data_IF_172014827723
#
_entry.id   IF_172014827723
#
_cell.length_a   1.000
_cell.length_b   1.000
_cell.length_c   1.000
_cell.angle_alpha   90.00
_cell.angle_beta   90.00
_cell.angle_gamma   90.00
#
_symmetry.space_group_name_H-M   'P 1'
#
loop_
_entity.id
_entity.type
_entity.pdbx_description
1 polymer ?
#
# COMPACT_ATOMS: atom_id res chain seq x y z
N UNK A 1 2.19 -25.84 -2.69
CA UNK A 1 3.59 -25.54 -3.84
C UNK A 1 1.90 -25.10 -4.97
N UNK A 2 2.42 -23.67 -5.91
CA UNK A 2 1.72 -22.97 -6.71
C UNK A 2 0.90 -23.91 -7.24
N UNK A 3 -0.14 -23.63 -8.27
CA UNK A 3 -1.14 -24.38 -8.95
C UNK A 3 -0.40 -24.25 -10.32
N UNK A 4 -0.66 -24.91 -11.26
CA UNK A 4 -0.69 -25.04 -12.77
C UNK A 4 -1.48 -23.46 -13.21
N UNK A 5 -2.41 -23.31 -12.89
CA UNK A 5 -2.79 -22.37 -13.07
C UNK A 5 -2.12 -20.90 -12.91
N UNK A 6 -1.01 -20.57 -11.62
CA UNK A 6 -0.31 -19.60 -11.27
C UNK A 6 0.62 -19.64 -12.53
N UNK A 7 1.40 -20.62 -12.44
CA UNK A 7 2.51 -20.83 -13.53
C UNK A 7 1.55 -20.49 -15.07
N UNK A 8 0.56 -20.57 -15.85
CA UNK A 8 -0.16 -20.54 -16.99
C UNK A 8 -0.31 -18.74 -16.44
N UNK A 9 -0.44 -18.35 -15.64
CA UNK A 9 -0.89 -17.38 -15.47
C UNK A 9 -0.06 -16.23 -15.86
N UNK A 10 1.29 -16.59 -14.95
CA UNK A 10 2.40 -15.72 -15.10
C UNK A 10 3.24 -15.88 -16.45
N UNK A 11 2.94 -16.83 -17.08
CA UNK A 11 3.62 -16.91 -18.43
C UNK A 11 2.63 -16.05 -19.57
N UNK A 12 1.39 -16.16 -19.89
CA UNK A 12 0.62 -15.65 -19.91
C UNK A 12 0.78 -13.96 -20.35
N UNK A 13 1.31 -13.46 -18.92
CA UNK A 13 0.93 -12.02 -18.30
C UNK A 13 2.40 -11.64 -18.40
N UNK A 14 3.21 -12.14 -20.11
CA UNK A 14 4.12 -11.28 -20.23
C UNK A 14 4.60 -10.12 -20.93
N UNK A 15 3.25 -9.05 -20.80
CA UNK A 15 2.54 -7.70 -21.31
C UNK A 15 2.65 -7.25 -19.76
N UNK A 16 2.91 -7.58 -18.70
CA UNK A 16 2.88 -6.86 -17.58
C UNK A 16 4.65 -7.18 -17.24
N UNK A 17 5.08 -5.93 -17.10
CA UNK A 17 6.54 -5.87 -16.95
C UNK A 17 6.31 -5.33 -15.36
N UNK A 18 7.04 -6.10 -14.63
CA UNK A 18 7.61 -5.97 -13.12
C UNK A 18 8.94 -5.49 -13.08
N UNK A 19 8.95 -4.42 -12.29
CA UNK A 19 10.58 -4.04 -11.93
C UNK A 19 10.52 -3.97 -10.52
N UNK A 20 11.61 -4.23 -9.58
CA UNK A 20 11.69 -4.69 -8.05
C UNK A 20 13.16 -3.41 -8.06
N UNK A 21 12.70 -2.48 -7.79
CA UNK A 21 13.12 -1.08 -7.35
C UNK A 21 13.74 -1.50 -5.42
N UNK A 22 14.92 -1.59 -5.17
CA UNK A 22 15.10 -1.81 -3.91
C UNK A 22 14.75 -1.34 -2.82
N UNK A 23 14.62 -1.36 -1.46
CA UNK A 23 14.20 -0.23 -0.74
C UNK A 23 14.60 0.97 -0.60
N UNK A 24 15.95 0.87 -0.28
CA UNK A 24 16.73 2.25 -0.69
C UNK A 24 16.25 3.13 -1.75
N UNK A 25 15.74 2.72 -2.93
CA UNK A 25 15.25 3.86 -3.97
C UNK A 25 13.98 4.90 -3.31
N UNK A 26 13.56 4.36 -2.21
CA UNK A 26 12.27 4.81 -1.98
C UNK A 26 12.53 5.68 -0.42
N UNK A 27 13.87 4.88 0.30
CA UNK A 27 14.77 5.82 1.18
C UNK A 27 15.28 6.96 1.07
N UNK A 28 15.78 7.17 -0.22
CA UNK A 28 16.79 8.09 -0.94
C UNK A 28 15.69 8.83 -0.71
N UNK A 29 14.57 8.88 -1.61
CA UNK A 29 13.83 9.98 -1.89
C UNK A 29 13.39 10.91 -0.69
N UNK A 30 13.09 9.92 0.18
CA UNK A 30 12.56 10.58 1.67
C UNK A 30 13.69 11.44 2.22
N UNK A 31 14.95 10.76 2.37
CA UNK A 31 15.84 11.64 2.54
C UNK A 31 16.41 13.08 2.24
N UNK A 32 16.05 13.14 0.68
CA UNK A 32 16.31 13.75 -0.47
C UNK A 32 15.17 14.53 -0.40
N UNK A 33 14.20 14.64 0.07
CA UNK A 33 12.86 15.67 0.38
C UNK A 33 12.03 15.70 -0.84
N UNK A 34 12.40 14.48 -1.36
CA UNK A 34 11.38 14.26 -2.98
C UNK A 34 10.06 14.10 -2.82
N UNK A 35 8.89 14.48 -2.86
CA UNK A 35 7.84 13.81 -2.61
C UNK A 35 7.35 12.57 -3.90
N UNK A 36 6.67 12.05 -3.17
CA UNK A 36 6.13 10.85 -3.93
C UNK A 36 4.78 10.38 -3.40
N UNK A 37 3.93 10.02 -4.13
CA UNK A 37 3.02 8.62 -3.42
C UNK A 37 3.27 7.37 -4.47
N UNK A 38 2.12 6.34 -3.96
CA UNK A 38 2.66 4.94 -4.11
C UNK A 38 1.30 3.93 -3.62
N UNK A 39 0.92 3.65 -4.47
CA UNK A 39 -0.13 3.08 -4.75
C UNK A 39 0.33 1.37 -4.97
N UNK A 40 -0.52 0.64 -4.46
CA UNK A 40 -0.57 -0.96 -4.08
C UNK A 40 -1.81 -1.58 -4.75
N UNK A 41 -1.20 -2.35 -5.72
CA UNK A 41 -2.19 -2.91 -6.52
C UNK A 41 -2.25 -4.56 -6.21
N UNK A 42 -2.98 -5.31 -5.62
CA UNK A 42 -2.90 -6.61 -4.94
C UNK A 42 -3.82 -7.40 -5.58
N UNK A 43 -4.30 -8.66 -5.26
CA UNK A 43 -5.04 -9.54 -5.47
C UNK A 43 -6.55 -8.81 -5.05
N UNK A 44 -6.53 -8.28 -4.01
CA UNK A 44 -8.09 -7.52 -3.31
C UNK A 44 -8.22 -6.54 -4.36
N UNK A 45 -7.80 -5.93 -4.53
CA UNK A 45 -7.68 -4.74 -5.42
C UNK A 45 -8.14 -5.13 -7.14
N UNK A 46 -7.39 -6.08 -7.53
CA UNK A 46 -7.76 -6.22 -8.73
C UNK A 46 -9.01 -7.38 -8.58
N UNK A 47 -9.40 -7.86 -7.55
CA UNK A 47 -10.57 -8.65 -7.55
C UNK A 47 -11.84 -7.77 -7.84
N UNK A 48 -11.77 -6.36 -7.20
CA UNK A 48 -12.44 -5.12 -7.25
C UNK A 48 -12.85 -4.52 -8.21
N UNK A 49 -11.87 -4.64 -9.51
CA UNK A 49 -11.64 -4.01 -10.28
C UNK A 49 -12.04 -4.69 -11.19
N UNK A 50 -12.14 -6.26 -11.14
CA UNK A 50 -12.31 -6.90 -12.20
C UNK A 50 -14.16 -7.13 -11.79
N UNK A 51 -14.50 -6.58 -11.03
CA UNK A 51 -15.84 -6.68 -10.54
C UNK A 51 -16.36 -8.22 -10.22
N UNK A 52 -15.82 -8.89 -9.06
CA UNK A 52 -15.74 -10.02 -8.37
C UNK A 52 -16.67 -9.50 -7.36
N UNK A 53 -17.83 -10.62 -7.08
CA UNK A 53 -18.02 -10.20 -5.56
C UNK A 53 -17.38 -11.18 -4.33
N UNK A 54 -17.53 -10.88 -3.55
CA UNK A 54 -16.89 -11.03 -2.13
C UNK A 54 -15.51 -10.47 -1.19
N UNK A 55 -15.22 -10.52 -0.96
CA UNK A 55 -14.35 -9.38 0.28
C UNK A 55 -12.64 -10.10 0.40
N UNK A 56 -12.15 -9.15 0.39
CA UNK A 56 -10.16 -9.69 0.35
C UNK A 56 -10.45 -10.14 1.73
N UNK A 57 -8.77 -10.21 2.29
CA UNK A 57 -8.57 -11.67 3.47
C UNK A 57 -8.93 -10.73 4.40
N UNK A 58 -9.05 -9.38 5.08
CA UNK A 58 -9.48 -8.91 5.92
C UNK A 58 -10.82 -8.15 6.12
N UNK A 59 -11.83 -9.18 5.43
CA UNK A 59 -13.21 -9.11 5.27
C UNK A 59 -13.52 -7.67 5.02
N UNK A 60 -12.43 -6.90 3.87
CA UNK A 60 -13.48 -6.15 3.05
C UNK A 60 -14.12 -6.32 1.67
N UNK A 61 -15.17 -5.76 1.59
CA UNK A 61 -16.08 -6.44 0.40
C UNK A 61 -15.67 -5.34 -0.54
N UNK A 62 -15.50 -6.10 -1.52
CA UNK A 62 -15.28 -5.24 -2.70
C UNK A 62 -16.94 -4.81 -3.80
N UNK A 63 -16.61 -3.57 -2.81
CA UNK A 63 -18.28 -3.05 -3.00
C UNK A 63 -17.50 -2.38 -4.93
N UNK A 64 -19.05 -2.60 -5.94
CA UNK A 64 -18.91 -2.05 -6.93
C UNK A 64 -18.49 -0.37 -7.15
N UNK A 65 -18.60 0.39 -6.50
CA UNK A 65 -18.20 1.55 -6.41
C UNK A 65 -16.97 1.53 -6.19
N UNK A 66 -16.56 0.87 -5.25
CA UNK A 66 -14.76 0.94 -4.94
C UNK A 66 -14.17 0.04 -6.16
N UNK A 67 -14.78 -0.71 -6.61
CA UNK A 67 -14.48 -1.23 -8.29
C UNK A 67 -14.33 -0.21 -8.85
N UNK A 68 -15.38 0.26 -9.10
CA UNK A 68 -15.07 1.27 -9.83
C UNK A 68 -14.20 2.47 -9.71
N UNK A 69 -13.85 2.86 -8.88
CA UNK A 69 -13.37 4.02 -8.45
C UNK A 69 -11.64 3.38 -8.70
N UNK A 70 -10.80 2.50 -8.11
CA UNK A 70 -10.23 1.59 -8.64
C UNK A 70 -9.79 1.63 -9.78
N UNK A 71 -10.51 1.13 -10.94
CA UNK A 71 -10.40 1.17 -12.08
C UNK A 71 -10.42 2.62 -12.57
N UNK A 72 -10.61 3.53 -12.49
CA UNK A 72 -10.67 4.87 -12.81
C UNK A 72 -8.76 5.49 -12.42
N UNK A 73 -8.49 5.26 -11.06
CA UNK A 73 -7.32 5.49 -10.60
C UNK A 73 -6.39 4.53 -11.86
N UNK A 74 -6.53 3.78 -13.02
CA UNK A 74 -5.79 3.39 -14.10
C UNK A 74 -5.80 3.42 -14.80
N UNK A 75 -6.85 4.50 -15.54
CA UNK A 75 -7.76 4.68 -16.47
C UNK A 75 -7.48 5.74 -16.89
N UNK A 76 -7.31 6.78 -15.55
CA UNK A 76 -6.83 7.98 -15.52
C UNK A 76 -6.02 8.14 -15.10
N UNK A 77 -3.80 8.06 -15.13
CA UNK A 77 -3.45 7.64 -14.47
C UNK A 77 -2.96 9.00 -13.73
N UNK A 78 -3.15 9.49 -12.73
CA UNK A 78 -2.03 10.54 -12.38
C UNK A 78 -0.38 10.40 -12.14
N UNK A 79 0.45 11.45 -11.90
CA UNK A 79 1.77 11.10 -12.26
C UNK A 79 2.50 11.13 -10.71
N UNK A 80 2.06 9.67 -10.27
CA UNK A 80 2.81 8.82 -9.56
C UNK A 80 3.03 7.60 -8.95
N UNK A 81 3.01 6.56 -8.66
CA UNK A 81 3.80 5.14 -8.46
C UNK A 81 2.52 4.09 -8.45
N UNK A 82 2.35 3.83 -9.16
CA UNK A 82 1.40 2.20 -9.40
C UNK A 82 1.85 1.34 -9.30
N UNK A 83 2.06 0.39 -8.28
CA UNK A 83 2.87 -1.10 -7.80
C UNK A 83 2.04 -2.35 -7.94
N UNK A 84 2.48 -3.23 -8.51
CA UNK A 84 1.69 -4.66 -8.53
C UNK A 84 2.02 -5.74 -7.67
N UNK A 85 1.43 -6.20 -6.56
CA UNK A 85 1.82 -7.33 -6.15
C UNK A 85 2.16 -8.78 -7.09
N UNK A 86 3.09 -9.19 -6.94
CA UNK A 86 3.51 -10.77 -7.44
C UNK A 86 2.55 -11.78 -7.78
N UNK A 87 1.73 -11.77 -6.51
CA UNK A 87 0.72 -12.45 -6.30
C UNK A 87 -0.75 -12.50 -6.77
N UNK A 88 -0.77 -11.19 -7.04
CA UNK A 88 -2.13 -10.86 -7.98
C UNK A 88 -1.66 -11.26 -9.70
N UNK A 89 -0.40 -11.07 -9.95
CA UNK A 89 -0.26 -11.72 -11.47
C UNK A 89 -0.32 -13.62 -11.19
N UNK A 90 0.01 -13.76 -10.47
CA UNK A 90 -0.19 -15.01 -10.44
C UNK A 90 -1.60 -15.66 -10.40
N UNK A 91 -2.64 -14.62 -9.82
CA UNK A 91 -3.58 -15.57 -9.57
C UNK A 91 -5.03 -14.89 -10.98
N UNK A 92 -4.32 -13.50 -11.29
CA UNK A 92 -5.14 -13.39 -12.59
C UNK A 92 -4.19 -12.33 -13.24
N UNK A 93 -3.75 -12.67 -13.29
CA UNK A 93 -2.57 -12.41 -14.84
C UNK A 93 -3.21 -12.02 -16.18
N UNK A 94 -3.80 -12.90 -16.67
CA UNK A 94 -4.55 -12.97 -18.10
C UNK A 94 -5.62 -11.79 -17.61
N UNK A 95 -6.45 -12.32 -16.75
CA UNK A 95 -7.12 -11.04 -17.02
C UNK A 95 -6.73 -9.41 -16.60
N UNK A 96 -5.69 -9.39 -15.44
CA UNK A 96 -5.15 -7.93 -15.43
C UNK A 96 -4.44 -7.25 -16.69
N UNK A 97 -3.82 -8.21 -17.83
CA UNK A 97 -3.15 -8.52 -19.22
C UNK A 97 -4.27 -7.98 -20.27
N UNK A 98 -5.06 -8.46 -20.22
CA UNK A 98 -6.63 -8.47 -21.03
C UNK A 98 -7.13 -6.67 -20.41
N UNK A 99 -7.25 -6.77 -19.25
CA UNK A 99 -7.98 -5.29 -18.78
C UNK A 99 -6.78 -3.87 -19.42
N UNK A 100 -5.81 -4.28 -19.10
CA UNK A 100 -4.52 -3.15 -19.11
C UNK A 100 -4.66 -2.92 -20.45
N UNK A 101 -4.59 -3.99 -21.68
CA UNK A 101 -4.62 -4.02 -23.09
C UNK A 101 -5.87 -2.82 -23.50
N UNK A 102 -7.54 -3.67 -23.14
CA UNK A 102 -8.29 -3.12 -23.20
C UNK A 102 -8.18 -1.30 -23.26
N UNK A 103 -7.73 -1.10 -22.23
CA UNK A 103 -7.88 0.29 -21.45
C UNK A 103 -6.56 0.89 -22.15
N UNK A 104 -5.78 0.31 -23.06
CA UNK A 104 -4.30 0.94 -23.68
C UNK A 104 -3.26 1.41 -22.10
N UNK A 105 -3.38 0.77 -21.54
CA UNK A 105 -2.17 0.78 -20.26
C UNK A 105 -0.94 0.35 -20.33
N UNK A 106 -0.26 1.01 -20.89
CA UNK A 106 1.65 0.53 -20.63
C UNK A 106 2.16 1.24 -20.18
N UNK A 107 2.28 0.43 -19.13
CA UNK A 107 3.42 0.50 -18.25
C UNK A 107 4.33 -0.50 -17.23
N UNK A 108 5.43 0.01 -16.68
CA UNK A 108 6.29 -0.91 -16.16
C UNK A 108 5.56 -0.73 -14.71
N UNK A 109 5.73 -2.09 -13.99
CA UNK A 109 4.89 -1.83 -12.76
C UNK A 109 6.08 -2.18 -11.52
N UNK A 110 6.36 -1.17 -10.52
CA UNK A 110 7.33 -1.51 -9.66
C UNK A 110 6.85 -2.90 -8.63
N UNK A 111 7.19 -3.32 -7.75
CA UNK A 111 6.88 -4.32 -6.95
C UNK A 111 6.05 -4.28 -5.68
N UNK A 112 4.72 -3.80 -5.29
CA UNK A 112 4.04 -3.90 -4.65
C UNK A 112 4.67 -4.00 -3.33
N UNK A 113 5.15 -5.13 -3.25
CA UNK A 113 5.56 -5.90 -2.20
C UNK A 113 7.21 -5.74 -1.61
N UNK A 114 7.69 -4.47 -1.64
CA UNK A 114 9.13 -3.79 -1.61
C UNK A 114 9.09 -3.98 -0.28
N UNK A 115 8.26 -2.85 0.87
CA UNK A 115 7.81 -3.02 2.28
C UNK A 115 7.69 -4.25 2.79
N UNK A 116 6.78 -4.91 2.72
CA UNK A 116 6.85 -6.55 3.24
C UNK A 116 7.91 -7.54 2.93
N UNK A 117 8.45 -7.59 1.55
CA UNK A 117 9.94 -8.26 1.87
C UNK A 117 11.28 -7.55 2.74
N UNK A 118 11.23 -6.63 2.87
CA UNK A 118 12.14 -5.53 3.62
C UNK A 118 11.89 -6.18 5.03
N UNK A 119 10.84 -5.88 5.33
CA UNK A 119 10.06 -6.36 6.65
C UNK A 119 10.27 -7.84 7.15
N UNK A 120 9.96 -8.98 5.95
CA UNK A 120 10.56 -10.37 6.08
C UNK A 120 11.44 -10.59 6.30
N UNK A 121 12.31 -9.88 6.08
CA UNK A 121 14.00 -9.78 5.83
C UNK A 121 14.68 -9.63 6.72
N UNK A 122 14.26 -8.69 7.79
CA UNK A 122 14.47 -7.86 8.45
C UNK A 122 15.91 -6.64 7.75
N UNK A 123 15.34 -6.26 7.09
CA UNK A 123 16.03 -4.62 6.12
C UNK A 123 15.30 -3.61 6.26
N UNK A 124 13.95 -3.92 7.24
CA UNK A 124 13.35 -2.36 7.39
C UNK A 124 13.65 -1.83 7.82
N UNK A 125 15.14 -1.64 8.55
CA UNK A 125 15.03 -1.03 9.61
C UNK A 125 15.83 1.05 8.76
N UNK A 126 16.00 0.95 7.33
CA UNK A 126 16.34 1.86 6.62
C UNK A 126 15.51 3.05 6.39
N UNK A 127 14.51 2.28 5.99
CA UNK A 127 13.08 3.19 6.15
C UNK A 127 12.33 3.55 7.57
N UNK A 128 12.68 2.71 8.62
CA UNK A 128 12.20 3.31 10.37
C UNK A 128 13.28 3.73 10.49
N UNK A 129 14.38 4.02 10.56
CA UNK A 129 15.28 5.33 10.85
C UNK A 129 15.15 6.57 9.96
N UNK A 130 14.30 6.92 8.83
CA UNK A 130 14.42 7.83 8.50
C UNK A 130 12.75 8.38 8.76
N UNK A 131 11.58 7.47 8.67
CA UNK A 131 10.42 8.01 9.42
C UNK A 131 10.37 8.68 10.39
N UNK A 132 11.20 8.29 11.37
CA UNK A 132 11.85 8.42 12.72
C UNK A 132 12.01 10.10 12.63
N UNK A 133 12.72 10.45 11.38
CA UNK A 133 13.07 11.56 11.18
C UNK A 133 11.95 12.40 10.81
N UNK A 134 11.19 12.25 10.42
CA UNK A 134 10.09 13.19 9.38
C UNK A 134 8.59 12.78 10.43
N UNK A 135 7.85 14.07 10.10
CA UNK A 135 6.65 14.05 10.56
C UNK A 135 5.38 12.99 9.79
N UNK A 136 5.22 12.29 10.63
CA UNK A 136 4.44 11.00 10.44
C UNK A 136 3.06 11.84 10.41
N UNK A 137 2.11 11.25 9.80
CA UNK A 137 0.60 10.90 9.95
C UNK A 137 0.22 9.89 9.84
N UNK A 138 -0.11 9.21 10.34
CA UNK A 138 -0.68 7.46 10.17
C UNK A 138 -2.48 7.13 9.29
N UNK A 139 -2.40 6.76 8.92
CA UNK A 139 -3.88 6.65 8.46
C UNK A 139 -4.41 5.31 8.97
N UNK A 140 -5.28 4.90 9.29
CA UNK A 140 -5.19 3.02 9.64
C UNK A 140 -6.41 2.93 10.69
N UNK A 141 -6.07 1.88 11.03
CA UNK A 141 -7.09 0.94 12.32
C UNK A 141 -6.70 1.37 13.78
N UNK A 142 -7.31 1.31 14.48
CA UNK A 142 -7.05 1.77 15.75
C UNK A 142 -5.75 1.07 16.42
N UNK A 143 -5.66 -0.04 16.08
CA UNK A 143 -4.50 -1.31 16.86
C UNK A 143 -3.23 -0.60 16.33
N UNK A 144 -3.10 0.16 15.26
CA UNK A 144 -1.55 1.24 14.80
C UNK A 144 -1.82 2.60 15.22
N UNK A 145 -2.46 2.56 17.06
CA UNK A 145 -1.76 3.81 17.12
C UNK A 145 -0.93 3.28 18.35
N UNK A 146 -0.32 2.25 18.77
CA UNK A 146 0.52 1.67 18.77
C UNK A 146 1.89 1.61 18.17
N UNK A 147 1.91 2.57 16.94
CA UNK A 147 3.11 2.07 16.04
C UNK A 147 3.90 3.34 17.56
N UNK A 148 3.41 4.76 17.77
CA UNK A 148 3.99 5.25 18.76
C UNK A 148 5.39 4.94 19.88
N UNK A 149 4.88 3.51 20.16
CA UNK A 149 5.07 3.25 21.33
C UNK A 149 6.80 2.60 21.25
N UNK A 150 6.38 2.28 19.89
CA UNK A 150 7.66 1.00 19.19
C UNK A 150 8.67 1.37 18.15
N UNK A 151 8.01 2.16 17.43
CA UNK A 151 8.17 1.90 16.10
C UNK A 151 9.07 3.56 15.35
N UNK A 152 8.27 4.36 15.72
CA UNK A 152 8.32 5.86 15.43
C UNK A 152 7.36 6.56 16.00
N UNK A 153 7.83 7.88 16.08
CA UNK A 153 6.58 9.15 16.67
C UNK A 153 5.77 9.68 15.12
N UNK A 154 4.61 10.22 15.63
CA UNK A 154 3.50 10.81 14.60
C UNK A 154 3.03 11.68 15.09
N UNK A 155 2.65 12.95 14.34
CA UNK A 155 2.35 14.52 14.72
C UNK A 155 1.07 13.71 14.49
N UNK A 156 -0.24 12.85 14.24
CA UNK A 156 -1.64 13.24 14.04
C UNK A 156 -1.43 11.63 13.70
N UNK A 157 -2.82 11.14 13.84
CA UNK A 157 -3.78 10.18 13.84
C UNK A 157 -4.82 10.08 13.15
N UNK A 158 -4.95 9.34 12.32
CA UNK A 158 -6.76 9.70 11.67
C UNK A 158 -6.87 7.98 11.72
N UNK A 159 -8.15 7.80 12.26
CA UNK A 159 -8.63 6.33 12.70
C UNK A 159 -9.52 5.90 11.56
N UNK A 160 -9.76 4.85 10.96
CA UNK A 160 -10.62 4.49 9.90
C UNK A 160 -11.10 2.84 10.58
N UNK A 161 -12.22 2.73 10.14
CA UNK A 161 -12.79 1.43 10.26
C UNK A 161 -12.03 0.20 9.86
N UNK A 162 -11.46 -0.98 10.54
CA UNK A 162 -10.83 -2.19 10.51
C UNK A 162 -11.13 -2.65 9.71
N UNK A 163 -12.78 -2.69 9.04
CA UNK A 163 -13.88 -3.15 7.88
C UNK A 163 -14.18 -2.14 7.04
N UNK A 164 -14.40 -2.32 6.08
CA UNK A 164 -15.21 -1.47 4.90
C UNK A 164 -14.49 -0.24 5.27
N UNK A 165 -13.78 0.44 5.35
CA UNK A 165 -13.25 1.83 5.47
C UNK A 165 -13.74 2.65 3.95
N UNK A 166 -14.00 2.23 3.22
CA UNK A 166 -14.24 2.88 1.84
C UNK A 166 -15.73 3.06 2.42
N UNK A 167 -16.25 3.13 2.90
CA UNK A 167 -18.04 3.48 3.46
C UNK A 167 -17.60 5.05 4.32
N UNK A 168 -16.23 5.23 4.63
CA UNK A 168 -15.70 6.65 5.21
C UNK A 168 -14.82 7.08 4.09
N UNK A 169 -14.57 6.97 3.00
CA UNK A 169 -13.41 7.23 2.63
C UNK A 169 -13.47 8.80 2.41
N UNK A 170 -14.73 9.68 2.16
CA UNK A 170 -15.60 10.80 2.25
C UNK A 170 -14.53 11.51 3.56
N UNK A 171 -15.28 10.96 4.30
CA UNK A 171 -14.62 11.64 5.99
C UNK A 171 -12.99 11.15 5.62
N UNK A 172 -12.65 10.43 5.85
CA UNK A 172 -11.05 10.35 5.82
C UNK A 172 -10.32 11.19 5.04
N UNK A 173 -10.43 11.21 3.51
CA UNK A 173 -10.26 12.54 2.43
C UNK A 173 -10.01 13.78 3.54
N UNK A 174 -11.29 14.12 4.08
CA UNK A 174 -11.64 15.58 4.83
C UNK A 174 -10.87 15.35 6.24
N UNK A 175 -10.52 14.75 6.97
CA UNK A 175 -9.45 14.21 7.93
C UNK A 175 -7.94 14.61 7.49
N UNK A 176 -7.31 14.06 6.20
CA UNK A 176 -6.46 13.89 5.73
C UNK A 176 -6.07 15.67 5.48
N UNK A 177 -7.18 16.49 4.50
CA UNK A 177 -7.21 17.71 4.50
C UNK A 177 -7.33 18.59 5.38
N UNK A 178 -7.99 18.62 6.23
CA UNK A 178 -7.75 18.87 7.42
C UNK A 178 -6.34 19.29 7.98
N UNK A 179 -5.82 17.99 8.12
CA UNK A 179 -3.89 17.53 8.88
C UNK A 179 -3.30 18.55 7.50
N UNK A 180 -3.46 18.77 6.10
CA UNK A 180 -2.72 19.35 5.72
C UNK A 180 -2.42 20.52 5.37
N UNK A 181 -3.68 21.15 5.80
CA UNK A 181 -3.90 22.81 5.63
C UNK A 181 -2.64 23.09 6.22
N UNK A 182 -2.30 23.07 7.23
CA UNK A 182 -1.03 23.65 8.45
C UNK A 182 0.23 22.59 8.34
N UNK A 183 0.34 21.92 7.26
CA UNK A 183 1.58 20.90 7.30
C UNK A 183 1.74 20.35 6.18
N UNK A 184 3.31 20.96 5.51
CA UNK A 184 3.77 20.69 4.54
C UNK A 184 4.90 19.34 4.62
N UNK A 185 5.55 18.45 3.59
CA UNK A 185 6.21 17.40 3.95
C UNK A 185 6.29 16.71 4.95
N UNK A 186 4.98 16.26 4.80
CA UNK A 186 4.37 15.30 5.68
C UNK A 186 4.19 14.14 5.01
N UNK A 187 4.78 12.95 5.85
CA UNK A 187 4.22 11.10 5.37
C UNK A 187 3.12 11.08 5.77
N UNK A 188 2.26 10.92 4.83
CA UNK A 188 0.73 10.24 4.96
C UNK A 188 1.04 8.92 4.59
N UNK A 189 1.35 7.94 5.79
CA UNK A 189 1.09 6.28 6.40
C UNK A 189 0.06 5.61 6.17
N UNK A 190 -0.66 5.55 4.97
CA UNK A 190 -1.90 4.82 4.78
C UNK A 190 -1.76 2.83 4.80
N UNK A 191 -2.76 2.39 5.68
CA UNK A 191 -2.65 0.93 6.40
C UNK A 191 -4.41 1.35 6.06
N UNK A 192 -4.92 1.71 4.43
CA UNK A 192 -6.04 1.53 4.41
C UNK A 192 -7.05 0.66 3.58
N UNK A 193 -6.19 -0.61 3.47
CA UNK A 193 -7.16 -1.98 2.81
C UNK A 193 -6.99 -0.98 0.68
N UNK A 194 -7.55 -1.47 0.05
CA UNK A 194 -8.47 -1.13 -0.82
C UNK A 194 -8.52 0.21 -1.23
N UNK A 195 -9.15 0.97 0.25
CA UNK A 195 -9.45 2.38 0.13
C UNK A 195 -8.43 3.35 0.59
N UNK A 196 -6.78 2.58 0.25
CA UNK A 196 -5.90 3.46 0.42
C UNK A 196 -5.40 4.31 -1.20
N UNK A 197 -5.87 3.14 -2.45
CA UNK A 197 -5.53 3.98 -3.50
C UNK A 197 -6.31 4.73 -4.28
N UNK A 198 -7.44 4.72 -3.48
CA UNK A 198 -8.61 5.57 -3.83
C UNK A 198 -8.49 6.85 -3.54
N UNK A 199 -7.72 7.33 -1.79
CA UNK A 199 -7.09 8.59 -1.13
C UNK A 199 -6.42 8.66 -2.30
N UNK A 200 -5.55 7.74 -1.98
CA UNK A 200 -4.25 8.54 -2.98
C UNK A 200 -4.03 9.10 -4.04
N UNK A 201 -5.11 8.60 -5.02
CA UNK A 201 -5.80 8.77 -6.38
C UNK A 201 -6.39 10.34 -5.99
N UNK A 202 -7.39 10.13 -5.17
CA UNK A 202 -8.17 11.50 -5.02
C UNK A 202 -7.31 12.78 -4.69
N UNK A 203 -6.46 12.38 -3.65
CA UNK A 203 -6.01 13.37 -2.94
C UNK A 203 -4.11 14.24 -3.68
N UNK A 204 -4.03 13.10 -4.55
CA UNK A 204 -2.80 13.75 -5.44
C UNK A 204 -2.40 15.00 -5.79
N UNK A 205 -3.53 15.59 -6.41
CA UNK A 205 -3.25 16.94 -7.23
C UNK A 205 -3.39 17.95 -6.03
N UNK A 206 -4.25 17.33 -4.84
CA UNK A 206 -3.82 18.66 -3.91
C UNK A 206 -2.33 18.66 -2.99
N UNK A 207 -2.18 17.47 -2.52
CA UNK A 207 -0.80 17.25 -1.80
C UNK A 207 0.66 16.19 -2.59
N UNK A 208 0.60 15.87 -3.66
CA UNK A 208 1.48 15.13 -4.11
C UNK A 208 3.01 15.44 -4.30
N UNK A 209 2.68 16.77 -4.86
CA UNK A 209 4.29 17.81 -4.80
C UNK A 209 4.41 18.14 -3.50
N UNK A 210 4.18 18.04 -2.40
CA UNK A 210 4.79 18.64 -1.30
C UNK A 210 4.16 17.77 -0.33
N UNK A 211 3.78 16.27 -0.08
CA UNK A 211 3.91 15.05 0.94
C UNK A 211 3.85 14.10 0.17
N UNK A 212 4.00 13.08 1.41
CA UNK A 212 4.43 11.58 0.82
C UNK A 212 3.21 11.24 0.85
N UNK A 213 2.85 10.33 0.36
CA UNK A 213 1.32 9.43 0.47
C UNK A 213 1.81 8.39 -0.05
N UNK A 214 2.07 7.22 1.11
CA UNK A 214 2.89 5.94 1.08
C UNK A 214 1.45 5.07 1.23
N UNK A 215 0.66 3.99 0.71
CA UNK A 215 0.18 2.82 0.95
C UNK A 215 1.24 1.37 1.90
N UNK A 216 1.40 1.68 3.20
CA UNK A 216 2.02 0.81 3.81
C UNK A 216 1.53 -0.65 4.16
N UNK A 217 -0.07 -0.86 4.02
CA UNK A 217 -0.92 -1.58 3.68
C UNK A 217 -0.43 -2.32 5.23
N UNK A 218 -0.34 -3.65 5.30
CA UNK A 218 -0.49 -4.23 6.66
C UNK A 218 0.95 -4.60 7.02
N UNK A 219 2.14 -3.67 6.45
CA UNK A 219 3.30 -3.57 6.78
C UNK A 219 3.53 -3.65 8.56
N UNK A 220 2.69 -2.44 9.06
CA UNK A 220 2.83 -2.17 10.73
C UNK A 220 2.28 -3.44 11.42
N UNK A 221 1.54 -4.01 10.97
CA UNK A 221 0.58 -5.11 12.07
C UNK A 221 1.07 -5.78 12.63
N UNK A 222 2.50 -6.48 12.36
CA UNK A 222 3.39 -7.31 13.06
C UNK A 222 3.96 -6.53 14.77
N UNK A 223 4.39 -5.20 14.15
CA UNK A 223 4.99 -4.40 15.13
C UNK A 223 4.31 -4.08 16.33
N UNK A 224 3.20 -3.61 16.16
CA UNK A 224 2.22 -3.78 17.03
C UNK A 224 1.16 -4.97 17.50
N UNK A 225 2.08 -5.56 17.53
CA UNK A 225 1.08 -6.91 18.00
C UNK A 225 -0.23 -7.47 17.14
N UNK A 226 -0.22 -7.32 15.85
CA UNK A 226 -1.61 -7.38 16.20
C UNK A 226 -1.78 -8.07 14.19
N UNK A 227 -0.84 -9.53 14.42
CA UNK A 227 -0.50 -10.17 13.22
C UNK A 227 -1.53 -10.43 11.86
N UNK A 228 -1.94 -9.61 10.88
CA UNK A 228 -2.86 -9.95 10.21
C UNK A 228 -2.57 -10.41 8.96
N UNK A 229 -1.54 -11.22 8.24
CA UNK A 229 -0.82 -11.74 7.36
C UNK A 229 -0.45 -12.88 7.75
N UNK A 230 -0.58 -14.27 7.12
CA UNK A 230 0.78 -15.61 7.31
C UNK A 230 1.56 -15.63 7.61
N UNK A 231 2.20 -14.68 6.56
CA UNK A 231 4.08 -14.68 7.14
C UNK A 231 4.50 -14.25 8.46
N UNK A 232 3.10 -12.90 8.76
CA UNK A 232 3.50 -12.43 10.17
C UNK A 232 3.55 -13.43 11.67
N UNK A 233 2.75 -14.74 11.32
CA UNK A 233 2.54 -15.65 12.50
C UNK A 233 3.17 -16.53 12.47
N UNK A 234 4.52 -16.84 11.75
CA UNK A 234 5.98 -17.72 11.58
C UNK A 234 6.58 -17.68 13.07
N UNK A 235 7.29 -18.62 13.43
CA UNK A 235 8.24 -18.83 14.50
C UNK A 235 9.43 -17.64 13.90
N UNK A 236 9.86 -16.91 14.51
CA UNK A 236 11.07 -16.08 14.70
C UNK A 236 11.05 -14.43 14.41
N UNK A 237 9.56 -13.94 14.00
CA UNK A 237 9.20 -12.56 14.51
C UNK A 237 9.92 -11.78 15.21
N UNK A 238 9.85 -12.37 16.42
CA UNK A 238 10.84 -11.78 17.76
C UNK A 238 12.62 -11.42 17.04
N UNK A 239 12.91 -11.86 16.90
CA UNK A 239 14.20 -11.65 15.85
C UNK A 239 13.97 -10.41 14.84
N UNK A 240 12.94 -10.70 14.11
CA UNK A 240 12.85 -9.48 12.91
C UNK A 240 12.84 -8.36 12.51
N UNK A 241 11.93 -8.45 13.82
CA UNK A 241 11.61 -7.07 14.56
C UNK A 241 12.14 -6.39 15.54
N UNK A 242 13.37 -7.11 16.14
CA UNK A 242 14.71 -6.23 16.81
C UNK A 242 15.35 -6.06 15.40
N UNK A 243 15.86 -6.66 14.90
CA UNK A 243 16.59 -6.29 13.53
C UNK A 243 15.68 -5.06 12.65
N UNK A 244 14.31 -5.21 11.88
CA UNK A 244 13.91 -4.02 11.68
C UNK A 244 13.54 -2.59 12.41
N UNK A 245 13.53 -2.64 13.64
CA UNK A 245 13.65 -1.64 15.26
C UNK A 245 14.94 -0.85 15.13
N UNK A 246 16.33 -1.79 14.93
CA UNK A 246 17.61 -1.39 15.38
C UNK A 246 18.07 -1.79 16.74
N UNK A 247 17.02 -2.58 17.68
CA UNK A 247 16.97 -3.38 18.85
C UNK A 247 17.63 -4.75 18.88
#
# INVERSE_FOLDING_TARGET
MPSIRYHLNMFLSRDIRLENPPLSSYVEKLERGESFSFSRFGDGEWNAILGRPGENCDGHEFFPELGQRLRETLINPLPYIYALQQLAIGQDGIAIARFCHKNRIVRTWPNADVFHHASEEGRLLPLVSQLRKMDVVIVGPQHLRKISQRVFKYIHFIEIPSRNCFLSAEKIKSDILAVAQNNSKVVYALSASMTANVLIHDLFPVLGSDNWMIDFGSVWDVYVGAPSRGYQRGTGWDRIIRLNLGE
#
